data_IF_801001797064
#
_entry.id   IF_801001797064
#
_cell.length_a   1.000
_cell.length_b   1.000
_cell.length_c   1.000
_cell.angle_alpha   90.00
_cell.angle_beta   90.00
_cell.angle_gamma   90.00
#
_symmetry.space_group_name_H-M   'P 1'
#
loop_
_entity.id
_entity.type
_entity.pdbx_description
1 polymer ?
#
# COMPACT_ATOMS: atom_id res chain seq x y z
N UNK A 1 17.89 47.86 42.36
CA UNK A 1 16.93 46.99 40.82
C UNK A 1 16.45 45.85 41.13
N UNK A 2 15.26 45.76 41.94
CA UNK A 2 14.86 44.65 41.81
C UNK A 2 14.55 43.46 41.23
N UNK A 3 15.84 42.84 40.65
CA UNK A 3 15.92 41.58 40.15
C UNK A 3 15.65 40.50 41.18
N UNK A 4 13.61 40.65 41.01
CA UNK A 4 13.08 39.41 41.79
C UNK A 4 13.60 37.96 41.64
N UNK A 5 14.29 37.52 41.48
CA UNK A 5 14.43 35.96 41.33
C UNK A 5 13.79 34.64 41.29
N UNK A 6 12.99 34.75 40.40
CA UNK A 6 11.70 34.15 40.29
C UNK A 6 12.31 32.55 40.29
N UNK A 7 11.89 32.35 40.96
CA UNK A 7 12.46 30.36 41.15
C UNK A 7 12.01 29.58 39.87
N UNK A 8 13.14 29.72 39.44
CA UNK A 8 12.73 28.85 37.78
C UNK A 8 12.74 27.16 37.83
N UNK A 9 12.56 26.54 38.88
CA UNK A 9 12.65 25.31 39.36
C UNK A 9 10.79 24.44 39.20
N UNK A 10 10.17 25.92 38.78
CA UNK A 10 8.64 25.85 38.80
C UNK A 10 8.72 26.00 37.68
N UNK A 11 9.18 26.31 36.43
CA UNK A 11 9.12 26.50 35.36
C UNK A 11 8.82 25.52 34.35
N UNK A 12 7.55 24.76 34.11
CA UNK A 12 7.43 23.31 33.52
C UNK A 12 7.11 24.00 31.59
N UNK A 13 7.92 23.56 31.20
CA UNK A 13 7.35 23.51 29.49
C UNK A 13 6.53 23.28 28.86
N UNK A 14 5.20 23.62 28.75
CA UNK A 14 3.91 22.95 28.36
C UNK A 14 4.39 21.94 27.12
N UNK A 15 5.25 22.13 26.06
CA UNK A 15 5.59 21.63 24.64
C UNK A 15 5.84 20.31 25.05
N UNK A 16 6.91 20.44 25.99
CA UNK A 16 8.46 19.26 26.28
C UNK A 16 7.45 18.11 27.71
N UNK A 17 6.58 19.25 28.07
CA UNK A 17 5.79 19.03 29.29
C UNK A 17 7.59 18.85 30.35
N UNK A 18 8.73 19.11 30.38
CA UNK A 18 9.83 19.31 31.44
C UNK A 18 10.01 20.10 31.98
N UNK A 19 10.25 20.29 33.23
CA UNK A 19 10.32 21.42 34.03
C UNK A 19 12.21 21.83 33.99
N UNK A 20 12.79 23.41 33.70
CA UNK A 20 14.04 23.73 33.66
C UNK A 20 13.79 25.00 32.68
N UNK A 21 12.83 24.52 31.88
CA UNK A 21 13.38 25.57 30.29
C UNK A 21 11.63 26.37 29.83
N UNK A 22 11.52 27.47 29.73
CA UNK A 22 10.32 28.30 29.42
C UNK A 22 9.72 27.38 28.05
N UNK A 23 9.04 27.52 27.54
CA UNK A 23 8.48 27.17 26.26
C UNK A 23 9.25 27.74 24.76
N UNK A 24 9.05 28.74 25.07
CA UNK A 24 10.30 29.71 24.09
C UNK A 24 11.69 29.25 24.03
N UNK A 25 12.29 28.28 24.79
CA UNK A 25 14.05 28.29 24.89
C UNK A 25 13.63 26.91 24.54
N UNK A 26 12.50 26.06 24.61
CA UNK A 26 12.22 24.75 24.13
C UNK A 26 12.44 24.49 22.51
N UNK A 27 13.55 23.70 22.15
CA UNK A 27 13.73 23.45 20.93
C UNK A 27 12.79 21.96 20.57
N UNK A 28 11.30 22.75 20.21
CA UNK A 28 10.87 21.42 19.78
C UNK A 28 11.08 20.52 18.85
N UNK A 29 11.06 19.52 19.38
CA UNK A 29 10.63 18.33 18.73
C UNK A 29 9.49 18.24 17.64
N UNK A 30 9.44 18.53 16.12
CA UNK A 30 8.24 18.07 16.20
C UNK A 30 7.14 17.14 16.43
N UNK A 31 5.99 17.31 17.40
CA UNK A 31 5.09 16.79 17.52
C UNK A 31 3.97 16.60 16.41
N UNK A 32 4.10 15.63 16.10
CA UNK A 32 3.30 14.86 15.04
C UNK A 32 1.83 14.85 15.42
N UNK A 33 0.92 15.87 15.01
CA UNK A 33 -0.35 15.97 15.35
C UNK A 33 -1.33 14.87 14.85
N UNK A 34 -2.83 14.95 15.22
CA UNK A 34 -3.80 13.93 14.19
C UNK A 34 -3.94 14.25 13.33
N UNK A 35 -3.73 15.39 12.25
CA UNK A 35 -3.84 15.51 11.10
C UNK A 35 -2.58 14.97 10.34
N UNK A 36 -1.48 14.99 10.86
CA UNK A 36 0.19 14.45 10.21
C UNK A 36 -0.69 12.75 9.95
N UNK A 37 -1.17 12.35 11.06
CA UNK A 37 -1.64 10.59 11.59
C UNK A 37 -2.42 10.11 10.47
N UNK A 38 -3.74 11.24 10.40
CA UNK A 38 -4.59 11.06 9.16
C UNK A 38 -4.06 11.19 8.19
N UNK A 39 -3.63 11.87 7.57
CA UNK A 39 -2.87 11.96 6.64
C UNK A 39 -2.22 10.70 6.07
N UNK A 40 -0.75 10.48 7.01
CA UNK A 40 -0.36 8.96 6.35
C UNK A 40 -1.27 7.71 6.75
N UNK A 41 -2.06 8.04 7.33
CA UNK A 41 -3.18 6.61 7.55
C UNK A 41 -3.77 6.55 5.74
N UNK A 42 -4.26 7.69 5.36
CA UNK A 42 -5.31 7.63 4.37
C UNK A 42 -3.97 7.45 2.74
N UNK A 43 -3.04 7.75 2.63
CA UNK A 43 -1.70 7.60 2.03
C UNK A 43 -1.54 5.77 2.28
N UNK A 44 -1.38 5.61 3.06
CA UNK A 44 -1.30 4.10 3.37
C UNK A 44 -2.23 3.22 3.14
N UNK A 45 -3.81 3.87 3.13
CA UNK A 45 -5.00 2.62 2.82
C UNK A 45 -5.14 3.30 1.22
N UNK A 46 -4.57 3.94 0.16
CA UNK A 46 -4.59 4.13 -1.17
C UNK A 46 -3.39 3.24 -1.94
N UNK A 47 -1.86 3.03 -0.85
CA UNK A 47 -1.12 2.28 -1.78
C UNK A 47 -1.84 0.73 -1.75
N UNK A 48 -2.29 0.63 -0.70
CA UNK A 48 -3.10 -1.06 -0.42
C UNK A 48 -3.92 -0.94 -1.54
N UNK A 49 -4.89 -0.19 -1.78
CA UNK A 49 -5.93 -0.40 -2.36
C UNK A 49 -5.40 -0.13 -4.21
N UNK A 50 -4.22 0.73 -4.07
CA UNK A 50 -3.66 0.19 -5.31
C UNK A 50 -2.93 -1.25 -5.60
N UNK A 51 -2.29 -1.53 -4.46
CA UNK A 51 -2.07 -3.08 -4.20
C UNK A 51 -2.65 -3.92 -4.85
N UNK A 52 -3.91 -4.03 -4.03
CA UNK A 52 -5.07 -4.94 -4.70
C UNK A 52 -5.36 -4.53 -6.12
N UNK A 53 -5.48 -3.97 -6.78
CA UNK A 53 -5.86 -3.61 -8.71
C UNK A 53 -4.78 -3.92 -8.89
N UNK A 54 -3.84 -3.46 -8.84
CA UNK A 54 -2.40 -4.57 -9.32
C UNK A 54 -2.61 -5.84 -9.28
N UNK A 55 -2.74 -6.60 -8.40
CA UNK A 55 -3.17 -7.87 -7.98
C UNK A 55 -4.08 -8.41 -8.97
N UNK A 56 -5.15 -7.97 -9.30
CA UNK A 56 -6.56 -8.20 -9.52
C UNK A 56 -6.35 -8.03 -11.37
N UNK A 57 -5.22 -7.53 -11.92
CA UNK A 57 -4.78 -7.22 -13.21
C UNK A 57 -4.21 -8.35 -13.26
N UNK A 58 -3.26 -8.36 -13.13
CA UNK A 58 -2.36 -9.45 -12.67
C UNK A 58 -3.01 -10.71 -12.61
N UNK A 59 -4.02 -11.44 -11.93
CA UNK A 59 -5.06 -12.62 -12.08
C UNK A 59 -5.54 -12.50 -13.26
N UNK A 60 -6.13 -11.81 -13.29
CA UNK A 60 -7.07 -11.40 -15.45
C UNK A 60 -5.99 -11.86 -16.25
N UNK A 61 -5.10 -11.29 -16.05
CA UNK A 61 -4.32 -11.75 -17.57
C UNK A 61 -3.78 -12.49 -17.75
N UNK A 62 -3.49 -13.32 -16.39
CA UNK A 62 -2.76 -14.52 -16.35
C UNK A 62 -4.02 -15.85 -16.54
N UNK A 63 -5.30 -15.38 -16.41
CA UNK A 63 -6.35 -16.45 -16.73
C UNK A 63 -6.72 -16.36 -18.21
N UNK A 64 -6.38 -15.38 -18.46
CA UNK A 64 -6.57 -14.85 -20.06
C UNK A 64 -5.45 -15.63 -21.11
N UNK A 65 -4.58 -16.08 -20.19
CA UNK A 65 -3.18 -16.72 -20.79
C UNK A 65 -3.84 -18.23 -20.77
N UNK A 66 -3.98 -18.55 -19.67
CA UNK A 66 -4.47 -19.72 -19.18
C UNK A 66 -5.52 -20.65 -20.64
N UNK A 67 -6.42 -19.85 -20.50
CA UNK A 67 -7.32 -20.02 -22.09
C UNK A 67 -7.02 -20.19 -22.81
N UNK A 68 -6.33 -19.08 -23.55
CA UNK A 68 -5.60 -19.55 -24.79
C UNK A 68 -4.96 -20.98 -25.28
N UNK A 69 -4.51 -21.02 -24.21
CA UNK A 69 -3.04 -22.33 -24.04
C UNK A 69 -4.52 -23.59 -24.50
N UNK A 70 -5.40 -23.60 -23.56
CA UNK A 70 -6.60 -24.77 -23.52
C UNK A 70 -7.27 -24.51 -24.96
N UNK A 71 -7.42 -23.02 -25.53
CA UNK A 71 -8.27 -23.29 -26.46
C UNK A 71 -7.14 -23.95 -27.88
N UNK A 72 -5.82 -23.45 -27.84
CA UNK A 72 -5.13 -24.05 -29.05
C UNK A 72 -5.23 -26.00 -28.80
N UNK A 73 -5.00 -26.20 -27.72
CA UNK A 73 -4.99 -27.48 -27.47
C UNK A 73 -6.37 -28.18 -28.21
N UNK A 74 -7.70 -27.83 -27.70
CA UNK A 74 -8.63 -28.14 -28.43
C UNK A 74 -8.91 -27.83 -30.02
N UNK A 75 -8.21 -27.66 -30.45
CA UNK A 75 -8.02 -26.92 -31.97
C UNK A 75 -7.20 -28.11 -32.23
N UNK A 76 -6.22 -27.96 -31.81
CA UNK A 76 -4.90 -29.36 -32.26
C UNK A 76 -5.95 -30.82 -32.07
N UNK A 77 -7.03 -30.82 -31.00
CA UNK A 77 -7.61 -32.23 -30.72
C UNK A 77 -8.42 -32.55 -31.69
N UNK A 78 -9.44 -31.23 -31.89
CA UNK A 78 -10.02 -31.31 -32.73
C UNK A 78 -9.95 -32.00 -34.31
N UNK A 79 -8.70 -31.15 -34.91
CA UNK A 79 -7.88 -31.59 -36.19
C UNK A 79 -7.61 -32.97 -36.18
N UNK A 80 -7.25 -33.51 -35.36
CA UNK A 80 -6.59 -34.86 -35.12
C UNK A 80 -8.35 -35.84 -35.06
N UNK A 81 -8.99 -35.49 -34.91
CA UNK A 81 -10.69 -36.21 -35.03
C UNK A 81 -10.45 -36.14 -36.44
N UNK A 82 -10.68 -35.01 -36.83
CA UNK A 82 -11.36 -34.87 -38.26
C UNK A 82 -10.29 -35.79 -39.20
N UNK A 83 -9.07 -35.80 -39.32
CA UNK A 83 -8.23 -36.55 -39.90
C UNK A 83 -8.45 -37.87 -39.81
N UNK A 84 -8.44 -38.40 -38.66
CA UNK A 84 -8.51 -39.72 -38.09
C UNK A 84 -10.03 -40.03 -38.99
N UNK A 85 -11.33 -39.08 -38.94
CA UNK A 85 -12.28 -39.79 -39.51
C UNK A 85 -12.76 -39.87 -41.06
N UNK A 86 -11.59 -38.53 -42.00
CA UNK A 86 -11.33 -39.01 -42.91
C UNK A 86 -10.18 -40.38 -43.47
N UNK A 87 -9.37 -40.62 -42.51
CA UNK A 87 -8.53 -41.75 -43.02
C UNK A 87 -9.59 -43.09 -42.92
N UNK A 88 -10.68 -43.24 -42.07
CA UNK A 88 -11.27 -44.03 -42.30
C UNK A 88 -12.73 -44.27 -43.35
N UNK A 89 -13.08 -42.92 -43.56
CA UNK A 89 -13.84 -42.79 -45.01
C UNK A 89 -12.96 -43.22 -46.56
N UNK A 90 -11.52 -42.96 -46.15
CA UNK A 90 -10.88 -43.04 -46.78
C UNK A 90 -10.30 -45.17 -47.37
N UNK A 91 -10.62 -45.64 -46.46
CA UNK A 91 -10.35 -46.70 -46.44
C UNK A 91 -11.22 -47.75 -46.48
#
# INVERSE_FOLDING_TARGET
DDEKKRDMSRVKCYNCKKEVHFAKDCKKVKVKDYEYYKTKMLLAKKDKDEQVLLAEDQAWMKSSSDSDQEINANMVFMAQIEKVLSDFEAS
#
